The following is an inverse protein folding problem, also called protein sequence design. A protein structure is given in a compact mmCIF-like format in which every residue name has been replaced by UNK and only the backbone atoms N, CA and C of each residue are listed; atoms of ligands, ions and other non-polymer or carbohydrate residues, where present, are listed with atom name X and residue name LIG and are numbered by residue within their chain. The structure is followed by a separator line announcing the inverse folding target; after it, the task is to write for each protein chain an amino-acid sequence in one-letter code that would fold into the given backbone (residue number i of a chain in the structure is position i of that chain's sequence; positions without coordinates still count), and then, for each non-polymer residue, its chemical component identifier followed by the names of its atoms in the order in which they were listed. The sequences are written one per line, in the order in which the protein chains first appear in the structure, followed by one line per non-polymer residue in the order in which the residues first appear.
data_IF_243866752979
#
_entry.id   IF_243866752979
#
_cell.length_a   1.000
_cell.length_b   1.000
_cell.length_c   1.000
_cell.angle_alpha   90.00
_cell.angle_beta   90.00
_cell.angle_gamma   90.00
#
_symmetry.space_group_name_H-M   'P 1'
#
loop_
_entity.id
_entity.type
_entity.pdbx_description
1 polymer ?
#
# COMPACT_ATOMS: atom_id res chain seq x y z
N UNK A 1 69.26 -51.42 24.81
CA UNK A 1 68.61 -50.13 25.51
C UNK A 1 68.21 -49.50 24.73
N UNK A 2 66.61 -49.04 24.77
CA UNK A 2 65.86 -48.03 23.48
C UNK A 2 66.00 -46.71 23.60
N UNK A 3 66.57 -46.53 22.36
CA UNK A 3 66.71 -44.98 21.94
C UNK A 3 65.09 -44.28 21.65
N UNK A 4 64.84 -43.57 22.42
CA UNK A 4 64.14 -42.66 22.85
C UNK A 4 64.08 -41.74 21.59
N UNK A 5 62.99 -41.94 20.65
CA UNK A 5 62.81 -40.99 19.43
C UNK A 5 62.10 -39.99 19.93
N UNK A 6 62.54 -38.97 20.04
CA UNK A 6 61.81 -37.38 20.17
C UNK A 6 61.20 -37.18 18.92
N UNK A 7 59.88 -37.56 19.03
CA UNK A 7 58.71 -37.15 18.06
C UNK A 7 58.48 -35.60 17.98
N UNK A 8 58.96 -35.09 17.40
CA UNK A 8 58.30 -33.65 16.92
C UNK A 8 56.79 -33.44 16.75
N UNK A 9 56.22 -33.56 17.99
CA UNK A 9 55.08 -32.85 18.27
C UNK A 9 55.13 -31.18 17.47
N UNK A 10 55.35 -30.93 16.12
CA UNK A 10 55.11 -29.82 15.27
C UNK A 10 53.37 -30.03 15.67
N UNK A 11 52.82 -29.02 16.60
CA UNK A 11 51.62 -28.45 16.17
C UNK A 11 51.43 -27.43 15.55
N UNK A 12 51.39 -27.52 14.36
CA UNK A 12 50.81 -26.64 13.20
C UNK A 12 49.62 -25.97 14.35
N UNK A 13 49.49 -25.15 14.77
CA UNK A 13 48.76 -24.63 15.22
C UNK A 13 48.68 -23.39 14.45
N UNK A 14 47.77 -23.55 13.13
CA UNK A 14 47.06 -22.54 12.10
C UNK A 14 46.02 -21.90 12.72
N UNK A 15 46.60 -20.98 13.51
CA UNK A 15 46.05 -19.78 13.18
C UNK A 15 45.18 -19.32 12.22
N UNK A 16 44.26 -19.78 12.07
CA UNK A 16 42.94 -19.29 11.18
C UNK A 16 42.80 -18.08 11.97
N UNK A 17 43.65 -17.52 11.38
CA UNK A 17 43.71 -15.60 11.64
C UNK A 17 41.59 -15.88 10.22
N UNK A 18 41.05 -15.77 11.41
CA UNK A 18 39.70 -15.19 10.12
C UNK A 18 39.70 -13.60 10.24
N UNK A 19 40.51 -13.66 8.96
CA UNK A 19 40.02 -12.42 8.56
C UNK A 19 38.82 -11.87 8.62
N UNK A 20 38.58 -11.29 10.01
CA UNK A 20 37.18 -10.09 9.72
C UNK A 20 37.07 -9.85 8.65
N UNK A 21 36.70 -10.00 7.34
CA UNK A 21 36.66 -9.11 6.44
C UNK A 21 35.47 -8.37 6.72
N UNK A 22 35.74 -6.84 6.65
CA UNK A 22 35.16 -5.62 6.73
C UNK A 22 33.53 -6.05 6.55
N UNK A 23 32.95 -6.37 7.56
CA UNK A 23 31.47 -6.51 7.38
C UNK A 23 31.21 -5.03 7.48
N UNK A 24 30.92 -4.67 6.09
CA UNK A 24 30.09 -3.32 5.48
C UNK A 24 28.56 -3.64 6.16
N UNK A 25 28.55 -3.17 7.26
CA UNK A 25 27.26 -3.39 7.60
C UNK A 25 26.03 -1.67 7.40
N UNK A 26 26.53 -2.14 5.82
CA UNK A 26 25.49 -1.20 5.27
C UNK A 26 24.08 -1.02 4.81
N UNK A 27 23.59 -2.41 4.76
CA UNK A 27 22.03 -2.26 4.56
C UNK A 27 21.03 -1.51 6.09
N UNK A 28 20.74 -0.56 5.08
CA UNK A 28 19.37 -0.32 6.37
C UNK A 28 18.95 -1.13 6.40
N UNK A 29 18.10 -0.93 7.74
CA UNK A 29 17.07 -1.65 8.84
C UNK A 29 16.08 -1.91 8.00
N UNK A 30 15.27 -3.27 7.85
CA UNK A 30 14.17 -3.35 7.16
C UNK A 30 12.74 -2.32 7.53
N UNK A 31 12.78 -2.17 9.01
CA UNK A 31 11.97 -0.72 9.43
C UNK A 31 12.01 0.43 8.76
N UNK A 32 13.56 0.91 8.72
CA UNK A 32 14.00 2.25 7.98
C UNK A 32 13.54 2.15 6.12
N UNK A 33 13.41 0.85 6.11
CA UNK A 33 13.07 0.89 4.57
C UNK A 33 11.66 1.26 4.32
N UNK A 34 10.96 0.08 5.42
CA UNK A 34 9.86 0.43 5.51
C UNK A 34 9.09 2.01 5.40
N UNK A 35 9.45 2.88 6.21
CA UNK A 35 8.98 3.95 6.32
C UNK A 35 9.64 4.75 5.62
N UNK A 36 10.91 4.44 4.22
CA UNK A 36 11.38 5.40 3.33
C UNK A 36 9.95 4.74 2.24
N UNK A 37 9.97 3.53 1.77
CA UNK A 37 8.84 3.19 0.73
C UNK A 37 7.31 3.55 1.58
N UNK A 38 6.93 4.14 2.28
CA UNK A 38 5.96 4.42 2.74
C UNK A 38 5.86 6.11 2.50
N UNK A 39 6.45 6.41 2.21
CA UNK A 39 6.80 7.83 2.40
C UNK A 39 7.22 8.32 1.03
N UNK A 40 7.56 7.53 0.27
CA UNK A 40 7.58 7.26 -1.27
C UNK A 40 6.42 7.17 -1.43
N UNK A 41 5.39 6.27 -1.01
CA UNK A 41 4.01 6.02 -2.15
C UNK A 41 2.92 6.34 -0.78
N UNK A 42 3.46 7.38 -0.16
CA UNK A 42 2.20 8.17 0.55
C UNK A 42 1.35 8.53 -0.01
N UNK A 43 1.27 9.41 -1.26
CA UNK A 43 0.42 10.06 -2.42
C UNK A 43 -0.85 9.14 -2.73
N UNK A 44 0.03 7.98 -3.16
CA UNK A 44 -0.70 6.88 -3.73
C UNK A 44 -1.80 6.18 -2.30
N UNK A 45 -1.34 5.65 -1.42
CA UNK A 45 -2.15 5.18 -0.22
C UNK A 45 -3.21 6.54 0.12
N UNK A 46 -2.70 7.90 0.18
CA UNK A 46 -4.02 8.47 0.78
C UNK A 46 -4.75 8.93 -0.36
N UNK A 47 -4.57 8.76 -1.62
CA UNK A 47 -5.31 8.69 -2.95
C UNK A 47 -6.31 7.62 -2.84
N UNK A 48 -5.95 6.46 -2.82
CA UNK A 48 -6.73 5.17 -2.54
C UNK A 48 -7.80 5.39 -1.42
N UNK A 49 -7.28 5.75 0.01
CA UNK A 49 -8.18 6.15 1.19
C UNK A 49 -9.41 6.86 0.56
N UNK A 50 -8.90 8.24 -0.16
CA UNK A 50 -9.90 9.34 -0.38
C UNK A 50 -10.76 8.61 -1.28
N UNK A 51 -10.62 8.34 -2.57
CA UNK A 51 -11.83 7.32 -3.53
C UNK A 51 -12.48 6.04 -2.75
N UNK A 52 -11.56 5.10 -2.16
CA UNK A 52 -12.33 4.07 -1.33
C UNK A 52 -13.42 5.05 0.10
N UNK A 53 -13.48 6.23 0.20
CA UNK A 53 -13.76 6.98 1.01
C UNK A 53 -12.69 6.18 2.60
N UNK A 54 -12.15 4.96 2.59
CA UNK A 54 -11.72 3.89 3.57
C UNK A 54 -12.46 4.84 5.57
N UNK A 55 -13.67 4.44 4.99
CA UNK A 55 -14.35 4.88 6.60
C UNK A 55 -14.24 6.40 6.99
N UNK A 56 -13.71 7.30 6.48
CA UNK A 56 -14.48 8.77 6.39
C UNK A 56 -14.91 9.22 7.28
N UNK A 57 -14.93 9.96 7.73
CA UNK A 57 -15.82 10.99 7.89
C UNK A 57 -15.77 12.55 7.22
N UNK A 58 -16.56 13.24 7.07
CA UNK A 58 -16.16 14.58 6.63
C UNK A 58 -15.20 15.46 7.03
N UNK A 59 -14.95 15.05 8.15
CA UNK A 59 -14.38 16.16 8.79
C UNK A 59 -12.37 15.78 8.53
N UNK A 60 -12.75 14.17 8.91
CA UNK A 60 -11.31 13.35 8.23
C UNK A 60 -10.95 13.56 7.09
N UNK A 61 -11.89 13.26 5.83
CA UNK A 61 -11.78 13.33 4.42
C UNK A 61 -11.14 14.79 3.98
N UNK A 62 -11.54 16.00 4.74
CA UNK A 62 -11.42 17.68 4.70
C UNK A 62 -9.64 17.23 5.12
N UNK A 63 -9.17 16.96 6.28
CA UNK A 63 -7.84 16.46 6.55
C UNK A 63 -7.07 16.10 5.57
N UNK A 64 -7.15 14.91 5.29
CA UNK A 64 -6.39 13.57 4.33
C UNK A 64 -6.71 14.58 3.01
N UNK A 65 -7.77 15.20 2.58
CA UNK A 65 -7.72 15.73 1.64
C UNK A 65 -5.99 17.03 1.16
N UNK A 66 -6.70 17.82 2.39
CA UNK A 66 -5.46 18.97 2.79
C UNK A 66 -3.71 18.32 2.46
N UNK A 67 -3.91 17.08 3.39
CA UNK A 67 -2.72 16.98 3.42
C UNK A 67 -2.03 16.11 1.67
N UNK A 68 -3.14 16.02 1.06
CA UNK A 68 -2.88 15.25 0.15
C UNK A 68 -2.28 16.12 -0.83
N UNK A 69 -2.95 17.33 -0.62
CA UNK A 69 -2.52 18.68 -1.59
C UNK A 69 -1.65 19.14 -1.07
N UNK A 70 -0.85 18.89 -0.10
CA UNK A 70 0.18 19.68 0.15
C UNK A 70 1.18 18.95 -0.28
N UNK A 71 1.55 17.46 -0.28
CA UNK A 71 2.65 16.31 -0.35
C UNK A 71 3.39 16.87 -1.13
N UNK A 72 3.56 17.32 -2.39
CA UNK A 72 4.53 18.19 -3.22
C UNK A 72 5.39 18.67 -2.34
N UNK A 73 5.10 19.92 -1.95
CA UNK A 73 5.59 20.64 -0.69
C UNK A 73 6.49 20.13 0.69
N UNK A 74 5.01 18.73 0.84
CA UNK A 74 6.22 18.38 2.35
C UNK A 74 7.34 17.16 1.79
N UNK A 75 7.39 16.78 0.60
CA UNK A 75 8.56 16.37 -0.25
C UNK A 75 9.47 16.99 -0.86
N UNK A 76 9.29 18.17 -0.67
CA UNK A 76 10.55 19.59 -1.20
C UNK A 76 12.26 19.31 -1.12
N UNK A 77 12.29 18.91 0.25
CA UNK A 77 13.24 18.22 0.78
C UNK A 77 13.27 16.74 1.05
N UNK A 78 14.91 16.37 0.13
CA UNK A 78 15.36 14.85 0.26
C UNK A 78 15.82 14.76 1.53
N UNK A 79 15.27 15.03 2.48
CA UNK A 79 16.17 15.14 4.09
C UNK A 79 14.88 14.65 5.00
N UNK A 80 14.02 14.90 4.55
CA UNK A 80 12.43 15.36 5.49
C UNK A 80 12.42 14.04 6.39
N UNK A 81 12.49 13.05 6.21
CA UNK A 81 13.14 11.67 7.34
C UNK A 81 14.10 11.51 7.87
N UNK A 82 14.54 12.01 9.25
CA UNK A 82 15.60 11.27 9.68
C UNK A 82 15.29 10.73 11.01
N UNK A 83 16.35 9.40 10.87
CA UNK A 83 16.28 8.22 11.95
C UNK A 83 17.46 8.25 12.94
N UNK A 84 17.24 8.81 14.34
CA UNK A 84 17.30 8.84 15.05
C UNK A 84 17.13 7.97 16.19
N UNK A 85 18.23 7.73 17.44
CA UNK A 85 18.35 6.91 18.37
C UNK A 85 18.11 8.14 19.63
N UNK A 86 16.87 7.90 20.49
CA UNK A 86 16.61 8.47 21.93
C UNK A 86 17.39 7.93 22.73
N UNK A 87 18.47 6.81 22.31
CA UNK A 87 19.42 6.28 23.59
C UNK A 87 21.00 7.55 23.08
N UNK A 88 20.70 7.78 21.85
CA UNK A 88 21.79 8.84 21.28
C UNK A 88 21.45 10.14 21.87
N UNK A 89 20.35 10.75 21.28
CA UNK A 89 19.59 11.93 21.58
C UNK A 89 18.95 12.01 22.79
N UNK A 90 19.54 11.62 24.40
CA UNK A 90 18.49 11.66 25.19
C UNK A 90 17.28 12.34 25.49
N UNK A 91 15.87 11.89 24.97
CA UNK A 91 15.27 12.80 25.44
C UNK A 91 14.46 13.44 24.16
N UNK A 92 14.95 13.18 23.02
CA UNK A 92 14.35 13.91 21.90
C UNK A 92 13.19 13.20 21.41
N UNK A 93 13.03 12.16 22.00
CA UNK A 93 11.17 11.64 21.48
C UNK A 93 10.84 11.77 23.06
N UNK A 94 11.11 12.16 24.23
CA UNK A 94 10.26 12.23 25.02
C UNK A 94 8.91 13.71 25.02
N UNK A 95 7.68 13.11 24.56
CA UNK A 95 6.32 14.41 24.74
C UNK A 95 5.32 14.00 26.18
N UNK A 96 5.61 14.84 26.92
CA UNK A 96 4.64 14.70 28.20
C UNK A 96 4.47 13.25 28.59
N UNK A 97 5.80 12.53 28.90
CA UNK A 97 6.42 12.15 29.85
C UNK A 97 6.29 10.62 29.09
N UNK A 98 6.00 10.72 27.57
CA UNK A 98 6.16 9.19 27.03
C UNK A 98 6.72 9.19 25.89
N UNK A 99 7.51 8.60 25.36
CA UNK A 99 8.23 8.10 24.15
C UNK A 99 7.65 8.07 23.28
N UNK A 100 7.45 9.18 22.01
CA UNK A 100 7.37 8.60 20.76
C UNK A 100 7.76 8.02 20.01
N UNK A 101 7.29 7.41 18.83
CA UNK A 101 7.79 7.11 17.97
C UNK A 101 8.27 7.66 16.68
N UNK A 102 7.85 8.48 16.28
CA UNK A 102 7.96 9.45 15.43
C UNK A 102 7.65 10.96 16.29
N UNK A 103 8.45 11.84 15.66
CA UNK A 103 7.90 13.44 16.29
C UNK A 103 7.85 14.59 14.65
N UNK A 104 7.55 15.14 14.95
CA UNK A 104 7.64 16.62 13.80
C UNK A 104 7.49 17.77 14.36
N UNK A 105 7.91 19.01 13.51
CA UNK A 105 7.21 20.35 13.75
C UNK A 105 5.80 20.64 13.59
N UNK A 106 5.49 21.88 13.12
CA UNK A 106 4.08 22.64 12.78
C UNK A 106 3.84 22.76 11.68
N UNK A 107 4.47 23.44 10.84
CA UNK A 107 5.05 23.51 9.63
C UNK A 107 4.86 22.57 8.56
N UNK A 108 4.36 22.96 6.79
CA UNK A 108 4.52 22.05 6.11
C UNK A 108 5.81 21.48 5.59
N UNK A 109 6.26 20.72 5.02
CA UNK A 109 7.93 20.66 4.75
C UNK A 109 8.88 20.67 6.05
N UNK A 110 8.33 20.35 7.28
CA UNK A 110 8.96 20.33 8.88
C UNK A 110 9.75 18.62 8.40
N UNK A 111 10.59 18.55 8.96
CA UNK A 111 11.71 17.14 9.42
C UNK A 111 10.66 16.09 10.07
N UNK A 112 10.24 15.13 9.51
CA UNK A 112 9.63 13.90 10.30
C UNK A 112 10.74 13.24 11.20
N UNK A 113 11.16 13.64 12.38
CA UNK A 113 11.85 12.07 12.91
C UNK A 113 11.69 11.14 13.48
N UNK A 114 12.57 10.09 13.20
CA UNK A 114 12.17 8.84 13.12
C UNK A 114 13.16 8.21 14.51
N UNK A 115 12.28 7.42 15.49
CA UNK A 115 12.91 7.31 16.76
C UNK A 115 13.47 5.40 16.69
N UNK A 116 14.77 5.36 16.52
CA UNK A 116 15.42 4.27 15.96
C UNK A 116 15.19 2.45 16.99
N UNK A 117 15.22 3.79 17.99
CA UNK A 117 14.88 2.62 19.35
C UNK A 117 13.32 1.51 19.19
N UNK A 118 12.29 2.33 18.83
CA UNK A 118 11.20 1.73 18.97
C UNK A 118 10.57 1.13 17.69
N UNK A 119 11.94 0.85 16.40
CA UNK A 119 11.30 0.31 15.59
C UNK A 119 10.88 -0.94 15.02
N UNK A 120 11.63 -1.98 16.39
CA UNK A 120 11.59 -3.35 16.23
C UNK A 120 11.39 -3.45 18.03
N UNK A 121 10.03 -3.56 17.85
CA UNK A 121 9.37 -4.36 19.25
C UNK A 121 9.65 -5.51 19.50
N UNK A 122 9.61 -5.85 20.43
CA UNK A 122 10.42 -6.72 21.26
C UNK A 122 8.40 -7.97 21.45
N UNK A 123 8.33 -9.10 20.77
CA UNK A 123 7.46 -9.69 20.64
C UNK A 123 7.50 -10.25 21.80
N UNK A 124 6.41 -11.70 22.49
CA UNK A 124 5.98 -12.24 23.02
C UNK A 124 7.24 -13.43 23.80
N UNK A 125 7.85 -14.02 22.61
CA UNK A 125 8.83 -14.58 22.38
C UNK A 125 10.67 -13.79 22.66
N UNK A 126 10.31 -12.68 22.47
CA UNK A 126 11.38 -11.71 23.02
C UNK A 126 12.62 -11.67 21.33
N UNK A 127 11.29 -12.25 20.09
CA UNK A 127 12.14 -11.78 18.85
C UNK A 127 11.35 -10.18 18.72
N UNK A 128 12.35 -9.49 17.88
CA UNK A 128 12.23 -8.18 17.57
C UNK A 128 11.34 -7.81 16.09
N UNK A 129 10.46 -7.71 15.40
CA UNK A 129 9.72 -7.87 14.61
C UNK A 129 10.03 -6.24 14.07
N UNK A 130 10.50 -5.94 12.71
CA UNK A 130 9.93 -4.78 12.19
C UNK A 130 9.01 -3.98 12.14
N UNK A 131 8.78 -2.86 12.30
CA UNK A 131 7.16 -2.24 11.98
C UNK A 131 7.33 -2.62 10.27
N UNK A 132 5.86 -2.76 10.55
CA UNK A 132 4.62 -2.64 9.11
C UNK A 132 5.16 -1.73 8.41
N UNK A 133 5.37 -1.44 6.85
CA UNK A 133 4.80 -0.39 6.02
C UNK A 133 3.50 0.15 5.88
N UNK A 134 2.54 -0.68 6.41
CA UNK A 134 1.09 -0.42 6.64
C UNK A 134 0.86 0.61 7.98
N UNK A 135 1.79 0.01 9.02
CA UNK A 135 2.25 1.04 10.34
C UNK A 135 2.87 2.59 10.28
N UNK A 136 3.97 2.81 9.09
CA UNK A 136 4.86 3.24 8.71
C UNK A 136 3.92 4.17 7.89
N UNK A 137 2.86 4.14 7.15
CA UNK A 137 1.59 5.05 6.42
C UNK A 137 0.88 5.67 7.63
N UNK A 138 0.60 4.56 8.55
CA UNK A 138 -0.17 5.23 9.78
C UNK A 138 0.80 6.41 10.14
N UNK A 139 1.72 6.09 10.70
CA UNK A 139 2.44 7.30 11.53
C UNK A 139 2.89 8.39 10.45
N UNK A 140 3.06 8.16 9.57
CA UNK A 140 3.27 9.28 8.51
C UNK A 140 2.05 10.30 8.33
N UNK A 141 0.90 9.89 8.30
CA UNK A 141 0.06 10.50 8.25
C UNK A 141 -0.31 11.03 9.13
N UNK A 142 -0.67 10.77 10.35
CA UNK A 142 -0.27 11.28 11.78
C UNK A 142 0.89 12.67 11.48
N UNK A 143 2.03 12.08 11.42
CA UNK A 143 3.21 13.55 11.18
C UNK A 143 2.83 14.64 9.80
N UNK A 144 2.09 14.23 9.36
CA UNK A 144 1.76 15.47 8.48
C UNK A 144 0.64 16.19 8.19
N UNK A 145 -0.03 15.41 9.38
CA UNK A 145 -1.56 16.53 10.34
C UNK A 145 -0.82 17.37 10.88
N UNK A 146 0.32 16.63 11.46
CA UNK A 146 0.77 18.16 12.52
C UNK A 146 1.08 19.11 11.83
N UNK A 147 1.92 18.79 10.96
CA UNK A 147 1.78 20.35 9.83
C UNK A 147 0.93 20.95 9.39
N UNK A 148 -0.40 20.79 9.28
CA UNK A 148 -1.56 21.38 8.87
C UNK A 148 -2.09 21.68 10.68
N UNK A 149 -1.14 21.93 11.54
CA UNK A 149 -1.66 22.66 12.71
C UNK A 149 -2.65 22.02 13.64
N UNK A 150 -2.60 20.18 13.13
CA UNK A 150 -3.54 19.40 14.01
C UNK A 150 -3.00 19.05 15.22
N UNK A 151 -3.32 19.49 16.63
CA UNK A 151 -2.86 18.66 18.06
C UNK A 151 -3.33 17.65 18.56
N UNK A 152 -4.58 17.66 17.53
CA UNK A 152 -5.39 16.53 18.26
C UNK A 152 -5.03 14.91 17.90
N UNK A 153 -3.61 14.48 18.61
CA UNK A 153 -3.20 12.91 18.84
C UNK A 153 -4.17 11.87 18.03
N UNK A 154 -5.11 11.80 19.15
CA UNK A 154 -6.32 10.59 19.13
C UNK A 154 -6.58 11.08 17.76
N UNK A 155 -7.61 12.35 17.10
CA UNK A 155 -7.68 12.42 15.64
C UNK A 155 -6.89 11.59 14.50
N UNK A 156 -5.51 12.27 14.97
CA UNK A 156 -4.50 11.60 13.83
C UNK A 156 -4.26 10.04 13.68
N UNK A 157 -4.08 10.04 15.00
CA UNK A 157 -4.12 8.26 15.30
C UNK A 157 -4.92 7.35 14.53
N UNK A 158 -6.13 7.92 15.13
CA UNK A 158 -7.76 7.54 14.11
C UNK A 158 -7.22 7.55 12.73
N UNK A 159 -7.23 8.71 11.98
CA UNK A 159 -7.15 9.06 10.79
C UNK A 159 -6.00 8.31 10.02
N UNK A 160 -4.77 8.26 10.91
CA UNK A 160 -3.66 7.24 10.34
C UNK A 160 -4.15 5.61 10.22
N UNK A 161 -4.83 5.05 11.49
CA UNK A 161 -5.51 3.87 11.46
C UNK A 161 -6.57 3.50 10.42
N UNK A 162 -7.19 4.53 10.14
CA UNK A 162 -8.11 3.82 8.69
C UNK A 162 -7.09 3.78 7.36
N UNK A 163 -6.29 4.68 6.81
CA UNK A 163 -5.09 4.87 5.64
C UNK A 163 -4.46 3.65 5.93
N UNK A 164 -3.77 3.51 7.28
CA UNK A 164 -3.46 1.89 7.18
C UNK A 164 -3.99 0.09 7.16
N UNK A 165 -5.62 0.11 7.72
CA UNK A 165 -6.25 -0.60 7.58
C UNK A 165 -6.82 -0.90 6.17
N UNK A 166 -7.33 0.10 5.60
CA UNK A 166 -6.70 -0.28 3.78
C UNK A 166 -5.85 -0.82 3.22
N UNK A 167 -4.26 -0.48 4.01
CA UNK A 167 -3.12 -0.69 3.05
C UNK A 167 -3.07 -2.32 3.20
N UNK A 168 -3.64 -2.68 4.96
CA UNK A 168 -3.32 -3.80 5.29
C UNK A 168 -4.24 -4.98 4.60
N UNK A 169 -5.39 -4.48 4.08
CA UNK A 169 -6.25 -5.69 3.21
C UNK A 169 -5.52 -5.74 1.63
N UNK A 170 -5.69 -6.90 1.61
CA UNK A 170 -5.07 -7.32 0.60
C UNK A 170 -5.59 -6.95 -1.04
N UNK A 171 -4.33 -6.20 -1.33
CA UNK A 171 -4.53 -5.33 -2.99
C UNK A 171 -4.06 -6.81 -3.84
N UNK A 172 -4.77 -6.88 -4.70
CA UNK A 172 -4.07 -7.60 -5.68
C UNK A 172 -4.28 -6.36 -7.36
N UNK A 173 -2.69 -5.69 -7.08
CA UNK A 173 -2.25 -5.19 -8.00
C UNK A 173 -2.42 -6.11 -8.94
N UNK A 174 -2.31 -5.53 -10.41
CA UNK A 174 -2.64 -6.50 -11.66
C UNK A 174 -1.44 -4.52 -12.44
N UNK A 175 -0.45 -4.97 -12.80
CA UNK A 175 0.17 -4.21 -13.60
C UNK A 175 -0.35 -4.30 -15.13
N UNK A 176 -1.01 -3.92 -16.21
CA UNK A 176 -1.87 -3.92 -17.05
C UNK A 176 -0.91 -3.05 -18.05
N UNK A 177 -0.10 -3.73 -19.36
CA UNK A 177 0.97 -2.26 -20.26
C UNK A 177 -0.39 -2.37 -21.50
N UNK A 178 -1.08 -1.59 -21.33
CA UNK A 178 -1.79 -0.92 -23.01
C UNK A 178 -1.41 -0.87 -23.98
N UNK A 179 0.50 -0.82 -23.88
CA UNK A 179 1.01 -0.98 -25.48
C UNK A 179 1.17 -2.10 -25.31
N UNK A 180 1.14 -3.21 -24.72
CA UNK A 180 1.51 -4.66 -25.22
C UNK A 180 0.51 -5.46 -25.24
N UNK A 181 0.29 -6.31 -26.83
CA UNK A 181 -0.77 -7.46 -26.94
C UNK A 181 -0.68 -8.45 -26.06
N UNK A 182 -0.97 -8.20 -24.66
CA UNK A 182 -0.54 -9.09 -23.88
C UNK A 182 -2.51 -10.05 -23.67
N UNK A 183 -2.85 -10.96 -23.75
CA UNK A 183 -3.97 -11.75 -23.64
C UNK A 183 -3.90 -12.40 -22.15
N UNK A 184 -3.38 -11.46 -21.35
CA UNK A 184 -3.79 -11.99 -19.55
C UNK A 184 -5.11 -11.60 -19.26
N UNK A 185 -5.89 -12.76 -18.99
CA UNK A 185 -7.02 -12.82 -18.30
C UNK A 185 -6.48 -12.83 -16.61
N UNK A 186 -6.97 -11.61 -16.10
CA UNK A 186 -6.61 -11.06 -14.74
C UNK A 186 -7.78 -11.94 -14.49
N UNK A 187 -7.91 -13.20 -13.34
CA UNK A 187 -8.91 -13.72 -12.48
C UNK A 187 -8.76 -13.52 -11.52
N UNK A 188 -9.58 -12.31 -10.85
CA UNK A 188 -9.91 -12.08 -8.98
C UNK A 188 -11.36 -13.07 -9.09
N UNK A 189 -10.62 -13.59 -7.87
CA UNK A 189 -11.90 -14.90 -6.91
C UNK A 189 -12.03 -14.29 -5.89
N UNK A 190 -13.15 -13.64 -5.56
CA UNK A 190 -13.79 -13.90 -3.73
C UNK A 190 -15.08 -14.04 -3.59
N UNK A 191 -14.07 -14.80 -2.16
CA UNK A 191 -14.76 -15.73 -1.23
C UNK A 191 -14.71 -15.98 0.24
N UNK A 192 -16.01 -15.68 0.81
CA UNK A 192 -16.94 -15.88 0.68
C UNK A 192 -17.74 -14.20 0.94
N UNK A 193 -18.71 -13.92 0.09
CA UNK A 193 -18.97 -11.97 0.01
C UNK A 193 -20.21 -11.89 1.02
N UNK A 194 -19.80 -11.38 1.88
CA UNK A 194 -20.40 -10.52 3.52
C UNK A 194 -20.60 -8.90 2.15
N UNK A 195 -19.57 -8.34 1.50
CA UNK A 195 -19.69 -7.30 0.62
C UNK A 195 -18.48 -7.62 0.15
N UNK A 196 -18.53 -7.19 -1.23
CA UNK A 196 -17.56 -6.88 -2.17
C UNK A 196 -16.56 -6.10 -2.08
N UNK A 197 -15.31 -6.53 -2.64
CA UNK A 197 -14.17 -5.81 -2.60
C UNK A 197 -14.37 -5.05 -3.17
N UNK A 198 -13.37 -4.09 -2.93
CA UNK A 198 -13.14 -2.45 -3.53
C UNK A 198 -12.25 -2.68 -5.14
N UNK A 199 -12.98 -2.52 -6.23
CA UNK A 199 -12.13 -2.90 -7.92
C UNK A 199 -11.88 -1.48 -7.35
N UNK A 200 -10.80 -0.67 -7.76
CA UNK A 200 -10.10 0.28 -8.07
C UNK A 200 -9.19 0.43 -9.50
N UNK A 201 -9.49 1.18 -10.03
CA UNK A 201 -8.88 1.32 -11.66
C UNK A 201 -8.18 2.41 -11.08
N UNK A 202 -6.85 2.15 -11.45
CA UNK A 202 -5.96 3.59 -11.71
C UNK A 202 -5.41 3.74 -12.87
N UNK A 203 -5.19 4.87 -13.21
CA UNK A 203 -4.96 5.07 -14.48
C UNK A 203 -4.16 6.38 -14.74
N UNK A 204 -2.75 6.38 -14.64
CA UNK A 204 -2.04 7.83 -14.77
C UNK A 204 -2.25 7.77 -13.35
N UNK A 205 -2.70 9.19 -12.81
CA UNK A 205 -3.06 9.87 -11.69
C UNK A 205 -4.00 10.03 -11.02
N UNK A 206 -5.03 9.21 -11.92
CA UNK A 206 -6.58 9.22 -11.69
C UNK A 206 -6.79 8.05 -11.37
N UNK A 207 -7.85 7.75 -10.13
CA UNK A 207 -8.32 6.56 -9.42
C UNK A 207 -9.59 6.61 -9.50
N UNK A 208 -10.16 5.75 -9.84
CA UNK A 208 -11.69 5.21 -10.72
C UNK A 208 -12.14 4.43 -9.34
N UNK A 209 -13.01 4.25 -8.07
CA UNK A 209 -13.62 3.38 -7.51
C UNK A 209 -14.86 2.81 -8.70
N UNK A 210 -14.71 1.76 -8.98
CA UNK A 210 -15.38 0.87 -10.13
C UNK A 210 -16.26 0.09 -8.93
N UNK A 211 -16.17 -0.01 -8.29
CA UNK A 211 -16.96 -0.62 -6.95
C UNK A 211 -18.12 -0.37 -6.95
N UNK A 212 -18.80 0.63 -6.69
CA UNK A 212 -20.12 1.44 -6.52
C UNK A 212 -20.43 1.42 -7.73
N UNK A 213 -20.53 1.29 -9.11
CA UNK A 213 -20.65 0.75 -10.11
C UNK A 213 -21.13 -0.72 -10.08
N UNK A 214 -20.27 -1.77 -10.44
CA UNK A 214 -20.45 -2.66 -10.21
C UNK A 214 -21.39 -3.12 -9.18
N UNK A 215 -21.62 -2.87 -7.90
CA UNK A 215 -22.37 -2.91 -6.97
C UNK A 215 -23.68 -3.03 -7.22
N UNK A 216 -24.55 -1.82 -7.72
CA UNK A 216 -25.20 -2.25 -8.84
C UNK A 216 -25.65 -3.60 -9.47
N UNK A 217 -24.70 -4.18 -10.07
CA UNK A 217 -25.00 -4.93 -10.74
C UNK A 217 -24.92 -6.64 -10.63
N UNK A 218 -24.59 -6.45 -8.78
CA UNK A 218 -24.29 -7.43 -8.29
C UNK A 218 -25.26 -7.92 -6.90
N UNK A 219 -26.53 -8.02 -7.26
CA UNK A 219 -27.67 -8.30 -6.73
C UNK A 219 -27.98 -9.90 -6.91
N UNK A 220 -27.94 -10.80 -6.03
CA UNK A 220 -29.07 -11.90 -5.67
C UNK A 220 -30.63 -11.25 -5.18
N UNK A 221 -31.23 -12.49 -5.93
CA UNK A 221 -32.81 -12.36 -5.17
C UNK A 221 -32.65 -12.18 -3.59
N UNK A 222 -34.21 -11.84 -3.97
CA UNK A 222 -34.22 -11.38 -2.19
C UNK A 222 -33.95 -12.69 -1.40
N UNK A 223 -34.13 -13.56 -1.58
CA UNK A 223 -34.37 -15.34 -1.29
C UNK A 223 -32.35 -15.73 -1.17
N UNK A 224 -31.66 -14.97 -2.30
CA UNK A 224 -30.51 -15.82 -2.80
C UNK A 224 -29.68 -15.09 -1.76
N UNK A 225 -28.35 -15.84 -1.52
CA UNK A 225 -26.97 -14.96 -0.42
C UNK A 225 -26.14 -14.58 -1.50
N UNK A 226 -25.24 -13.72 -1.84
CA UNK A 226 -24.10 -13.55 -2.95
C UNK A 226 -22.68 -14.62 -1.97
N UNK A 227 -22.40 -15.75 -2.43
CA UNK A 227 -21.45 -16.57 -1.98
C UNK A 227 -20.06 -16.27 -2.89
N UNK A 228 -20.11 -16.29 -4.18
CA UNK A 228 -18.88 -15.91 -4.97
C UNK A 228 -19.06 -14.74 -5.55
N UNK A 229 -17.38 -13.55 -5.63
CA UNK A 229 -17.87 -12.94 -7.05
C UNK A 229 -16.53 -13.13 -7.88
N UNK A 230 -16.40 -12.84 -9.03
CA UNK A 230 -15.23 -13.10 -9.97
C UNK A 230 -14.54 -12.35 -10.96
N UNK A 231 -13.90 -11.83 -11.29
CA UNK A 231 -13.67 -10.62 -12.69
C UNK A 231 -12.64 -11.40 -13.46
N UNK A 232 -13.13 -11.83 -14.61
CA UNK A 232 -12.03 -12.40 -15.31
C UNK A 232 -11.77 -11.94 -16.34
N UNK A 233 -10.63 -12.58 -17.34
CA UNK A 233 -10.29 -11.99 -18.98
C UNK A 233 -10.53 -10.45 -18.21
N UNK A 234 -10.37 -9.82 -17.54
CA UNK A 234 -10.08 -8.26 -18.10
C UNK A 234 -8.82 -8.35 -18.85
N UNK A 235 -8.91 -6.86 -20.17
CA UNK A 235 -7.95 -7.17 -21.58
C UNK A 235 -8.96 -5.48 -22.15
N UNK A 236 -7.51 -5.34 -22.35
CA UNK A 236 -7.92 -3.73 -23.56
C UNK A 236 -7.68 -4.19 -24.99
N UNK A 237 -9.04 -3.31 -25.00
CA UNK A 237 -9.62 -3.88 -27.02
C UNK A 237 -9.32 -2.61 -27.45
N UNK A 238 -8.79 -2.69 -29.23
CA UNK A 238 -9.05 -1.64 -30.10
C UNK A 238 -9.99 -1.22 -29.90
N UNK A 239 -10.52 0.01 -30.22
CA UNK A 239 -11.72 0.96 -30.84
C UNK A 239 -11.27 0.73 -31.94
N UNK A 240 -12.21 0.62 -33.20
CA UNK A 240 -12.69 0.86 -34.70
C UNK A 240 -11.78 1.88 -35.11
N UNK A 241 -11.64 3.45 -34.78
CA UNK A 241 -10.83 4.13 -34.77
C UNK A 241 -9.47 4.19 -34.15
N UNK A 242 -8.89 3.15 -33.99
CA UNK A 242 -7.55 3.14 -32.72
C UNK A 242 -7.32 3.97 -31.71
N UNK A 243 -8.06 5.36 -32.33
CA UNK A 243 -7.96 6.49 -30.87
C UNK A 243 -8.92 5.85 -29.99
N UNK A 244 -9.97 4.97 -29.71
CA UNK A 244 -10.19 4.52 -28.71
C UNK A 244 -9.67 3.26 -28.34
N UNK A 245 -9.76 3.03 -26.99
CA UNK A 245 -9.20 2.31 -26.18
C UNK A 245 -10.52 1.37 -25.04
N UNK A 246 -10.69 0.02 -25.19
CA UNK A 246 -11.79 -0.37 -24.64
C UNK A 246 -11.10 -1.63 -23.18
N UNK A 247 -12.08 -1.29 -22.01
CA UNK A 247 -11.07 -2.29 -21.15
C UNK A 247 -12.32 -3.35 -20.93
N UNK A 248 -12.12 -4.27 -21.51
CA UNK A 248 -13.57 -5.57 -21.66
C UNK A 248 -12.77 -6.50 -20.52
N UNK A 249 -13.83 -6.73 -19.97
CA UNK A 249 -13.80 -8.54 -18.93
C UNK A 249 -15.32 -9.41 -18.75
N UNK A 250 -15.03 -10.13 -18.01
CA UNK A 250 -15.85 -10.93 -17.73
C UNK A 250 -16.27 -10.93 -15.81
N UNK A 251 -17.69 -10.86 -14.84
CA UNK A 251 -17.79 -10.94 -14.14
C UNK A 251 -19.12 -11.89 -13.81
N UNK A 252 -18.60 -12.71 -12.54
CA UNK A 252 -19.46 -13.99 -12.26
C UNK A 252 -19.79 -13.82 -10.70
N UNK A 253 -21.18 -14.05 -10.62
CA UNK A 253 -22.06 -13.56 -9.14
C UNK A 253 -22.45 -15.25 -9.45
N UNK A 254 -22.00 -15.41 -8.19
CA UNK A 254 -22.76 -16.72 -7.55
C UNK A 254 -23.63 -16.55 -6.66
N UNK A 255 -25.11 -17.08 -6.93
CA UNK A 255 -25.61 -16.52 -5.94
C UNK A 255 -26.27 -18.65 -4.92
N UNK A 256 -26.38 -18.13 -4.17
CA UNK A 256 -26.79 -19.49 -2.99
C UNK A 256 -28.26 -19.53 -2.32
N UNK A 257 -29.34 -20.45 -2.56
CA UNK A 257 -30.71 -20.63 -2.01
C UNK A 257 -30.55 -21.41 -1.07
N UNK A 258 -29.46 -22.18 -1.18
CA UNK A 258 -29.42 -23.52 -1.08
C UNK A 258 -29.21 -24.63 -1.97
N UNK A 259 -29.43 -24.63 -3.30
CA UNK A 259 -28.93 -25.02 -4.21
C UNK A 259 -28.19 -23.80 -4.92
N UNK A 260 -26.96 -24.41 -5.80
CA UNK A 260 -26.12 -23.46 -6.40
C UNK A 260 -26.83 -23.21 -7.92
N UNK A 261 -26.42 -21.52 -7.92
CA UNK A 261 -27.04 -21.22 -9.14
C UNK A 261 -26.32 -20.14 -9.54
N UNK A 262 -25.61 -20.35 -10.61
CA UNK A 262 -24.64 -19.15 -10.84
C UNK A 262 -25.14 -18.62 -12.02
N UNK A 263 -25.15 -17.34 -11.71
CA UNK A 263 -25.26 -15.98 -12.92
C UNK A 263 -23.97 -15.43 -13.22
N UNK A 264 -23.36 -15.38 -14.50
CA UNK A 264 -23.08 -14.93 -15.62
C UNK A 264 -23.54 -13.67 -15.58
N UNK A 265 -22.27 -12.87 -15.59
CA UNK A 265 -22.65 -11.49 -16.28
C UNK A 265 -21.53 -10.25 -17.29
N UNK A 266 -21.36 -10.56 -18.45
CA UNK A 266 -20.18 -9.41 -18.94
C UNK A 266 -20.44 -8.58 -18.24
N UNK A 267 -18.99 -7.75 -18.24
CA UNK A 267 -18.84 -6.78 -17.68
C UNK A 267 -18.03 -5.58 -18.63
N UNK A 268 -18.57 -5.16 -19.49
CA UNK A 268 -18.09 -4.58 -21.19
C UNK A 268 -17.64 -3.08 -19.98
N UNK A 269 -17.15 -2.75 -19.29
CA UNK A 269 -16.99 -1.36 -18.82
C UNK A 269 -15.97 -0.90 -19.85
N UNK A 270 -16.62 0.28 -20.55
CA UNK A 270 -15.81 1.25 -21.70
C UNK A 270 -15.08 2.02 -20.72
N UNK A 271 -13.55 2.18 -21.01
CA UNK A 271 -12.47 3.27 -20.45
C UNK A 271 -12.42 4.51 -21.59
N UNK A 272 -12.83 5.16 -22.13
CA UNK A 272 -12.91 5.84 -23.50
C UNK A 272 -11.46 6.50 -22.86
N UNK A 273 -10.71 6.48 -23.50
CA UNK A 273 -9.43 7.14 -23.80
C UNK A 273 -9.18 7.85 -24.96
N UNK A 274 -9.50 9.13 -24.81
CA UNK A 274 -9.23 10.29 -25.57
C UNK A 274 -8.25 10.87 -26.21
N UNK A 275 -7.88 10.95 -27.51
CA UNK A 275 -6.20 11.12 -27.19
C UNK A 275 -6.36 12.38 -27.12
N UNK A 276 -5.80 13.57 -26.09
CA UNK A 276 -6.01 15.15 -26.19
C UNK A 276 -4.55 15.58 -27.16
N UNK A 277 -3.74 14.92 -27.20
CA UNK A 277 -2.20 15.39 -28.16
C UNK A 277 -1.77 13.89 -28.70
N UNK A 278 -0.62 14.07 -29.25
CA UNK A 278 0.09 12.95 -29.78
C UNK A 278 0.44 11.76 -28.87
N UNK A 279 0.47 11.80 -27.88
CA UNK A 279 0.65 10.54 -26.52
C UNK A 279 -0.16 10.31 -25.13
N UNK A 280 -0.69 11.68 -25.34
CA UNK A 280 -1.36 11.70 -23.69
C UNK A 280 -3.32 11.23 -24.11
N UNK A 281 -3.83 10.19 -23.48
CA UNK A 281 -5.07 9.49 -23.27
C UNK A 281 -5.57 10.00 -21.92
N UNK A 282 -6.65 10.59 -22.22
CA UNK A 282 -7.80 11.05 -20.97
C UNK A 282 -8.69 9.85 -20.38
N UNK A 283 -8.71 9.29 -19.33
CA UNK A 283 -10.05 8.80 -18.82
C UNK A 283 -11.05 9.50 -18.77
N UNK A 284 -12.22 8.96 -19.19
CA UNK A 284 -13.58 9.27 -19.24
C UNK A 284 -14.53 8.29 -18.23
N UNK A 285 -14.87 9.08 -16.89
CA UNK A 285 -15.44 8.09 -16.35
C UNK A 285 -16.77 8.05 -16.14
N UNK A 286 -17.73 9.17 -17.38
CA UNK A 286 -18.93 8.54 -17.68
C UNK A 286 -19.10 7.55 -18.91
N UNK A 287 -17.96 7.16 -19.76
CA UNK A 287 -18.47 6.10 -21.02
C UNK A 287 -18.48 4.85 -19.95
N UNK A 288 -18.16 4.65 -18.46
CA UNK A 288 -18.45 3.12 -17.89
C UNK A 288 -20.02 2.75 -18.00
N UNK A 289 -20.10 1.59 -19.02
CA UNK A 289 -21.65 1.02 -19.08
C UNK A 289 -21.22 0.03 -18.46
N UNK A 290 -22.28 -1.09 -18.26
CA UNK A 290 -22.75 -2.24 -18.25
C UNK A 290 -23.63 -2.73 -18.71
N UNK A 291 -23.77 -4.18 -19.57
CA UNK A 291 -24.76 -5.00 -20.27
C UNK A 291 -25.05 -5.86 -19.75
N UNK A 292 -26.48 -6.39 -19.90
CA UNK A 292 -26.66 -7.93 -19.40
C UNK A 292 -27.17 -8.70 -20.85
N UNK A 293 -26.26 -9.39 -20.89
CA UNK A 293 -26.73 -10.63 -21.94
C UNK A 293 -27.23 -11.57 -21.26
#
# INVERSE_FOLDING_TARGET
MRNLIIICLLYCFSSQSFARGDEAGNGGGLAEHNFSFAYQKIEDFIALCLVSRCGLTQKEEKVLSTISNSLKEEKKTSQQLVFLSNKKEKGAFVLDGMIKIAKTGDLVGDRIYINTDLLYPKERDGERTPISMATAVAILVHEFGHHHGIEDHQFLDKLGSKVKALIQNEFVQVPYNIFKKLDHALTIDYWPVKKPSSLILIFKNEVVDLSKRLSRFLVCSDEQIASLYRIANIHWKYGEDQLERKLEGQSFLLCQDGKWHQKSFSLDFRVILQKSSEDDFMFDPDSLDFHWE
#
